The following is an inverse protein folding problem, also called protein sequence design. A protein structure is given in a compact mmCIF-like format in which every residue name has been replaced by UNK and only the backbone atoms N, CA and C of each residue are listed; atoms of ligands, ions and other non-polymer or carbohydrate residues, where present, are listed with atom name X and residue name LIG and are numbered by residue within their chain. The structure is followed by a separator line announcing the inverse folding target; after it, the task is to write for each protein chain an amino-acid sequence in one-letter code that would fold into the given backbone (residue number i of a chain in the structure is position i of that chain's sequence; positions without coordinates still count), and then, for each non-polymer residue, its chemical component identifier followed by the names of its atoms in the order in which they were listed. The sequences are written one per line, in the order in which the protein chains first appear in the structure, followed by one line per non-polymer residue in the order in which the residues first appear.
data_IF_288869541065
#
_entry.id   IF_288869541065
#
_cell.length_a   1.000
_cell.length_b   1.000
_cell.length_c   1.000
_cell.angle_alpha   90.00
_cell.angle_beta   90.00
_cell.angle_gamma   90.00
#
_symmetry.space_group_name_H-M   'P 1'
#
loop_
_entity.id
_entity.type
_entity.pdbx_description
1 polymer ?
#
# COMPACT_ATOMS: atom_id res chain seq x y z
N UNK A 1 -16.81 11.29 13.22
CA UNK A 1 -16.01 11.77 14.05
C UNK A 1 -15.59 13.39 14.40
N UNK A 2 -16.14 13.98 15.71
CA UNK A 2 -15.99 15.53 15.81
C UNK A 2 -14.53 15.80 15.47
N UNK A 3 -13.80 16.05 15.36
CA UNK A 3 -12.11 16.68 15.33
C UNK A 3 -12.39 17.93 16.02
N UNK A 4 -13.09 18.96 16.91
CA UNK A 4 -12.84 19.90 17.42
C UNK A 4 -12.66 21.11 16.15
N UNK A 5 -13.41 21.16 14.79
CA UNK A 5 -13.28 21.93 14.36
C UNK A 5 -12.04 21.84 13.06
N UNK A 6 -11.16 20.63 13.45
CA UNK A 6 -10.04 20.11 12.35
C UNK A 6 -10.51 19.87 11.44
N UNK A 7 -9.79 20.26 9.99
CA UNK A 7 -9.88 19.93 8.79
C UNK A 7 -8.48 18.86 8.70
N UNK A 8 -8.93 17.55 8.17
CA UNK A 8 -7.38 16.76 7.98
C UNK A 8 -7.59 16.28 6.43
N UNK A 9 -6.31 16.06 5.67
CA UNK A 9 -5.78 15.99 4.82
C UNK A 9 -4.93 14.91 4.84
N UNK A 10 -5.18 13.79 3.83
CA UNK A 10 -4.29 12.81 3.64
C UNK A 10 -3.68 13.42 2.87
N UNK A 11 -2.18 13.57 3.02
CA UNK A 11 -1.03 14.36 1.86
C UNK A 11 -0.51 13.05 1.10
N UNK A 12 -0.74 11.96 1.57
CA UNK A 12 0.12 10.58 1.04
C UNK A 12 -0.65 9.57 0.20
N UNK A 13 -0.93 9.71 -0.48
CA UNK A 13 -1.68 8.43 -1.09
C UNK A 13 -1.11 7.34 -1.92
N UNK A 14 -1.41 6.46 -2.57
CA UNK A 14 -0.71 5.75 -3.66
C UNK A 14 -2.22 4.80 -3.95
N UNK A 15 -2.87 5.28 -5.12
CA UNK A 15 -3.72 4.35 -5.62
C UNK A 15 -3.26 3.08 -6.59
N UNK A 16 -3.64 1.92 -6.42
CA UNK A 16 -3.26 0.84 -7.35
C UNK A 16 -3.80 1.19 -8.32
N UNK A 17 -2.85 1.13 -9.57
CA UNK A 17 -2.99 1.01 -10.90
C UNK A 17 -3.35 -0.12 -11.10
N UNK A 18 -4.81 -0.68 -12.23
CA UNK A 18 -5.18 -2.10 -13.29
C UNK A 18 -3.49 -2.47 -13.57
N UNK A 19 -2.46 -1.51 -14.38
CA UNK A 19 -1.37 -1.95 -15.21
C UNK A 19 -0.31 -2.54 -14.07
N UNK A 20 -0.30 -3.83 -14.19
CA UNK A 20 1.33 -4.44 -13.37
C UNK A 20 2.57 -3.83 -13.80
N UNK A 21 2.47 -2.66 -13.24
CA UNK A 21 3.60 -1.86 -13.76
C UNK A 21 4.46 -1.92 -12.34
N UNK A 22 5.35 -3.11 -12.70
CA UNK A 22 5.95 -3.94 -11.60
C UNK A 22 6.26 -5.67 -11.95
N UNK A 23 5.72 -6.10 -13.42
CA UNK A 23 6.63 -7.26 -13.80
C UNK A 23 7.95 -6.93 -13.70
N UNK A 24 8.94 -7.31 -13.07
CA UNK A 24 10.34 -7.19 -13.22
C UNK A 24 11.17 -6.82 -11.84
N UNK A 25 10.43 -6.29 -10.41
CA UNK A 25 11.29 -6.11 -9.83
C UNK A 25 12.07 -6.72 -8.99
N UNK A 26 11.77 -8.69 -9.41
CA UNK A 26 12.94 -9.25 -9.20
C UNK A 26 14.06 -9.43 -9.84
N UNK A 27 13.73 -9.38 -11.06
CA UNK A 27 14.52 -9.13 -12.98
C UNK A 27 15.51 -8.25 -12.48
N UNK A 28 15.11 -6.97 -12.18
CA UNK A 28 16.05 -6.11 -11.69
C UNK A 28 17.03 -6.38 -10.66
N UNK A 29 16.39 -6.88 -9.60
CA UNK A 29 17.53 -7.43 -8.62
C UNK A 29 18.93 -8.19 -8.90
N UNK A 30 18.11 -8.91 -9.58
CA UNK A 30 18.81 -10.46 -9.66
C UNK A 30 20.08 -9.56 -11.08
N UNK A 31 19.55 -8.98 -11.84
CA UNK A 31 19.99 -8.40 -13.39
C UNK A 31 21.67 -7.62 -12.52
N UNK A 32 21.31 -6.91 -11.31
CA UNK A 32 22.03 -5.95 -10.14
C UNK A 32 23.04 -6.61 -9.67
N UNK A 33 22.15 -7.33 -8.94
CA UNK A 33 23.22 -7.85 -7.90
C UNK A 33 23.49 -9.50 -7.76
N UNK A 34 22.62 -10.53 -8.78
CA UNK A 34 22.43 -11.93 -8.92
C UNK A 34 21.47 -12.69 -7.87
N UNK A 35 21.11 -13.17 -8.20
CA UNK A 35 20.10 -14.69 -7.44
C UNK A 35 20.31 -14.27 -5.84
N UNK A 36 21.65 -14.76 -5.30
CA UNK A 36 21.81 -15.04 -4.15
C UNK A 36 21.41 -13.39 -3.19
N UNK A 37 21.86 -11.98 -3.69
CA UNK A 37 21.45 -10.92 -2.89
C UNK A 37 19.95 -10.85 -3.41
N UNK A 38 19.19 -11.09 -4.35
CA UNK A 38 18.23 -10.44 -4.94
C UNK A 38 17.43 -11.25 -3.68
N UNK A 39 17.63 -12.35 -3.77
CA UNK A 39 16.69 -13.10 -2.56
C UNK A 39 16.87 -12.71 -1.07
N UNK A 40 17.95 -12.72 -0.40
CA UNK A 40 18.46 -11.79 0.76
C UNK A 40 17.22 -10.30 0.89
N UNK A 41 17.77 -9.85 -0.18
CA UNK A 41 16.94 -8.20 -0.37
C UNK A 41 14.73 -8.15 -0.48
N UNK A 42 14.88 -9.67 -1.31
CA UNK A 42 13.06 -9.65 -0.97
C UNK A 42 12.99 -10.41 0.10
N UNK A 43 13.54 -11.15 0.90
CA UNK A 43 13.02 -11.68 2.27
C UNK A 43 13.50 -10.95 3.00
N UNK A 44 14.03 -9.86 3.33
CA UNK A 44 14.25 -9.08 4.41
C UNK A 44 13.46 -7.73 4.30
N UNK A 45 12.73 -7.69 2.85
CA UNK A 45 11.88 -6.44 2.29
C UNK A 45 10.69 -7.46 3.34
N UNK A 46 10.28 -8.62 2.98
CA UNK A 46 9.05 -9.26 3.28
C UNK A 46 8.88 -9.20 5.16
N UNK A 47 9.98 -9.55 5.63
CA UNK A 47 10.60 -9.11 7.02
C UNK A 47 9.87 -7.95 7.40
N UNK A 48 10.62 -6.74 7.24
CA UNK A 48 10.59 -5.44 7.57
C UNK A 48 8.55 -4.73 7.12
N UNK A 49 8.34 -5.50 6.45
CA UNK A 49 6.82 -5.23 6.08
C UNK A 49 5.75 -5.46 6.90
N UNK A 50 6.31 -6.87 7.28
CA UNK A 50 5.35 -7.93 8.13
C UNK A 50 6.03 -7.33 9.87
N UNK A 51 7.02 -7.18 10.15
CA UNK A 51 7.35 -6.56 11.42
C UNK A 51 6.43 -5.20 11.35
N UNK A 52 6.68 -3.83 10.29
CA UNK A 52 5.85 -2.59 10.91
C UNK A 52 4.39 -3.07 10.45
N UNK A 53 4.00 -3.94 9.96
CA UNK A 53 2.33 -3.87 10.02
C UNK A 53 2.09 -4.39 11.67
N UNK A 54 2.65 -5.11 11.98
CA UNK A 54 2.63 -5.76 13.50
C UNK A 54 2.66 -4.75 14.66
N UNK A 55 3.43 -3.63 13.98
CA UNK A 55 3.69 -2.52 15.24
C UNK A 55 2.86 -1.40 15.31
N UNK A 56 1.92 -1.54 14.57
CA UNK A 56 1.15 -0.78 13.99
C UNK A 56 -0.40 -1.19 14.09
N UNK A 57 -0.52 -1.94 14.16
CA UNK A 57 -1.72 -3.33 14.28
C UNK A 57 -2.34 -3.31 12.84
N UNK A 58 -1.69 -2.83 11.53
CA UNK A 58 -2.36 -3.16 10.27
C UNK A 58 -2.93 -4.44 10.25
N UNK A 59 -4.09 -4.62 9.23
CA UNK A 59 -4.35 -5.20 9.35
C UNK A 59 -3.44 -6.28 7.66
N UNK A 60 -3.31 -7.31 7.69
CA UNK A 60 -2.90 -7.90 6.35
C UNK A 60 -3.70 -7.53 5.20
N UNK A 61 -2.74 -7.57 3.76
CA UNK A 61 -3.74 -7.52 2.80
C UNK A 61 -4.50 -8.48 2.47
N UNK A 62 -5.72 -8.13 1.67
CA UNK A 62 -6.60 -8.91 1.23
C UNK A 62 -6.04 -9.67 0.31
N UNK A 63 -6.69 -10.85 0.85
CA UNK A 63 -6.02 -12.46 -0.28
C UNK A 63 -6.97 -12.54 -1.36
N UNK A 64 -5.96 -12.51 -2.58
CA UNK A 64 -7.02 -12.59 -3.74
C UNK A 64 -7.72 -11.74 -4.35
N UNK A 65 -7.93 -10.96 -4.33
CA UNK A 65 -9.13 -9.58 -4.67
C UNK A 65 -7.96 -8.53 -4.95
N UNK A 66 -8.40 -8.92 -6.55
CA UNK A 66 -7.91 -7.65 -7.24
C UNK A 66 -8.67 -6.66 -7.67
N UNK A 67 -9.42 -5.41 -7.08
CA UNK A 67 -10.50 -4.95 -7.54
C UNK A 67 -10.10 -3.79 -8.71
N UNK A 68 -10.78 -3.59 -9.35
CA UNK A 68 -10.71 -2.50 -10.31
C UNK A 68 -10.56 -1.06 -9.67
N UNK A 69 -10.12 -0.16 -10.47
CA UNK A 69 -9.68 1.43 -10.07
C UNK A 69 -10.75 1.85 -9.75
N UNK A 70 -11.71 1.66 -10.74
CA UNK A 70 -13.12 2.35 -9.92
C UNK A 70 -14.02 1.87 -8.80
N UNK A 71 -13.58 0.54 -8.19
CA UNK A 71 -14.58 0.40 -7.43
C UNK A 71 -13.25 0.37 -5.99
N UNK A 72 -11.95 0.34 -6.40
CA UNK A 72 -10.71 1.20 -5.46
C UNK A 72 -11.53 2.56 -5.14
N UNK A 73 -11.12 3.59 -5.73
CA UNK A 73 -11.29 4.69 -5.67
C UNK A 73 -12.87 4.65 -5.03
N UNK A 74 -13.90 4.21 -5.00
CA UNK A 74 -14.99 4.35 -3.96
C UNK A 74 -14.78 3.21 -3.17
N UNK A 75 -14.42 2.51 -2.64
CA UNK A 75 -13.86 2.29 -1.25
C UNK A 75 -13.23 3.14 -0.35
N UNK A 76 -12.35 3.79 -1.07
CA UNK A 76 -11.72 4.71 -0.58
C UNK A 76 -12.35 6.02 -0.17
N UNK A 77 -13.06 6.73 -0.90
CA UNK A 77 -14.15 7.64 -0.83
C UNK A 77 -15.29 7.17 0.56
N UNK A 78 -15.32 6.18 0.79
CA UNK A 78 -16.27 5.83 1.68
C UNK A 78 -15.28 5.18 3.11
N UNK A 79 -13.72 5.32 2.97
CA UNK A 79 -13.49 5.53 4.39
C UNK A 79 -12.92 6.59 4.58
N UNK A 80 -12.61 7.38 4.04
CA UNK A 80 -12.56 8.97 4.08
C UNK A 80 -13.64 9.51 4.77
N UNK A 81 -14.49 9.14 4.09
CA UNK A 81 -16.31 9.93 4.78
C UNK A 81 -16.28 9.41 6.11
N UNK A 82 -15.80 8.16 6.04
CA UNK A 82 -16.51 6.98 7.68
C UNK A 82 -15.25 7.90 8.62
N UNK A 83 -14.07 8.44 8.29
CA UNK A 83 -12.87 8.74 8.96
C UNK A 83 -13.08 10.50 8.90
N UNK A 84 -14.03 10.98 8.65
CA UNK A 84 -13.88 12.86 8.73
C UNK A 84 -12.66 12.95 7.94
N UNK A 85 -12.43 12.75 6.97
CA UNK A 85 -11.25 13.23 5.64
C UNK A 85 -11.82 14.52 5.01
N UNK A 86 -11.44 15.23 4.88
CA UNK A 86 -11.53 16.50 4.11
C UNK A 86 -11.09 16.23 2.48
N UNK A 87 -9.91 15.62 2.22
CA UNK A 87 -9.51 15.21 0.89
C UNK A 87 -8.23 14.29 0.83
N UNK A 88 -8.04 14.21 -0.22
CA UNK A 88 -6.65 13.53 -0.62
C UNK A 88 -5.83 14.22 -1.56
N UNK A 89 -4.34 14.29 -1.52
CA UNK A 89 -3.64 15.16 -2.02
C UNK A 89 -2.93 14.23 -3.73
#
# INVERSE_FOLDING_TARGET
MNLYGLKVIDFHSHFPVQRPGGRGRRKRLVDRYGEERADIILENSRMYRNKWRRMWAFEPPEDGVIHNDHEQAQRWVDDMDAKGLERVN
#
